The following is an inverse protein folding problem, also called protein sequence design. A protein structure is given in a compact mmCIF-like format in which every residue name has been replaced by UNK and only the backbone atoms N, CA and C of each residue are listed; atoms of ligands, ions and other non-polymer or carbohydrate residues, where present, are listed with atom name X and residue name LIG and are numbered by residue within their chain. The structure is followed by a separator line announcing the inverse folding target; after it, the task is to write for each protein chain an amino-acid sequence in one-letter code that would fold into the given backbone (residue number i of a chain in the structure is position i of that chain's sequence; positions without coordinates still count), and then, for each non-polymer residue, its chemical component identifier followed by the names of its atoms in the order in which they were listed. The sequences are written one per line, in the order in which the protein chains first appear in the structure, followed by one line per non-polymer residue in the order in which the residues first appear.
data_IF_647778959862
#
_entry.id   IF_647778959862
#
_cell.length_a   1.000
_cell.length_b   1.000
_cell.length_c   1.000
_cell.angle_alpha   90.00
_cell.angle_beta   90.00
_cell.angle_gamma   90.00
#
_symmetry.space_group_name_H-M   'P 1'
#
loop_
_entity.id
_entity.type
_entity.pdbx_description
1 polymer ?
#
# COMPACT_ATOMS: atom_id res chain seq x y z
N UNK A 1 -20.63 23.73 19.96
CA UNK A 1 -19.79 23.25 19.18
C UNK A 1 -18.10 23.02 19.95
N UNK A 2 -17.55 23.71 20.55
CA UNK A 2 -15.98 23.31 20.83
C UNK A 2 -16.24 22.51 21.90
N UNK A 3 -17.08 22.05 22.94
CA UNK A 3 -17.47 20.90 23.90
C UNK A 3 -17.26 19.57 23.16
N UNK A 4 -17.91 19.74 22.16
CA UNK A 4 -18.20 18.19 21.18
C UNK A 4 -17.01 17.72 20.14
N UNK A 5 -16.24 18.91 19.84
CA UNK A 5 -15.01 18.65 19.32
C UNK A 5 -14.28 18.17 19.91
N UNK A 6 -14.21 19.13 21.12
CA UNK A 6 -12.66 18.08 22.56
C UNK A 6 -12.85 16.71 22.60
N UNK A 7 -14.62 16.88 23.17
CA UNK A 7 -14.99 15.19 23.04
C UNK A 7 -14.76 14.10 22.25
N UNK A 8 -14.64 14.56 20.81
CA UNK A 8 -14.86 13.87 19.51
C UNK A 8 -13.06 13.37 19.49
N UNK A 9 -12.19 14.73 19.83
CA UNK A 9 -10.61 14.46 19.52
C UNK A 9 -10.28 13.44 20.58
N UNK A 10 -10.72 13.54 21.77
CA UNK A 10 -10.13 12.94 23.30
C UNK A 10 -10.83 10.99 23.12
N UNK A 11 -11.54 11.09 22.29
CA UNK A 11 -12.29 9.55 22.08
C UNK A 11 -11.13 9.32 20.87
N UNK A 12 -10.92 10.29 19.64
CA UNK A 12 -9.71 9.23 18.52
C UNK A 12 -8.38 9.67 19.31
N UNK A 13 -7.99 10.53 20.43
CA UNK A 13 -6.85 10.02 21.29
C UNK A 13 -6.76 9.02 22.17
N UNK A 14 -7.54 8.47 22.59
CA UNK A 14 -7.26 6.95 23.64
C UNK A 14 -7.29 5.69 22.80
N UNK A 15 -6.37 4.50 23.03
CA UNK A 15 -5.94 3.56 22.73
C UNK A 15 -7.24 2.77 23.13
N UNK A 16 -8.05 2.66 24.21
CA UNK A 16 -8.99 2.14 24.75
C UNK A 16 -10.34 2.07 23.83
N UNK A 17 -10.54 2.95 23.15
CA UNK A 17 -11.50 3.34 22.04
C UNK A 17 -10.57 2.75 20.48
N UNK A 18 -10.02 3.03 20.17
CA UNK A 18 -8.89 2.94 18.98
C UNK A 18 -8.75 2.14 18.61
N UNK A 19 -8.01 1.16 19.07
CA UNK A 19 -7.28 -0.27 19.21
C UNK A 19 -9.12 -1.24 18.90
N UNK A 20 -9.83 -1.15 20.05
CA UNK A 20 -11.27 -2.39 19.27
C UNK A 20 -11.52 -1.73 18.07
N UNK A 21 -11.88 -0.59 17.48
CA UNK A 21 -12.78 0.00 16.58
C UNK A 21 -11.27 -0.55 15.81
N UNK A 22 -10.73 -0.48 15.22
CA UNK A 22 -8.99 -1.06 14.45
C UNK A 22 -9.67 -2.46 14.27
N UNK A 23 -9.19 -3.15 15.30
CA UNK A 23 -9.29 -4.74 15.32
C UNK A 23 -10.62 -4.84 14.48
N UNK A 24 -11.68 -4.11 14.99
CA UNK A 24 -13.07 -4.81 14.65
C UNK A 24 -13.48 -4.73 13.07
N UNK A 25 -13.13 -3.35 12.45
CA UNK A 25 -13.00 -2.50 10.91
C UNK A 25 -11.79 -4.09 10.41
N UNK A 26 -10.82 -4.07 10.62
CA UNK A 26 -10.10 -4.76 9.95
C UNK A 26 -10.55 -6.60 9.66
N UNK A 27 -11.03 -6.81 11.28
CA UNK A 27 -11.86 -8.24 10.78
C UNK A 27 -12.96 -8.37 10.10
N UNK A 28 -13.92 -7.08 10.28
CA UNK A 28 -15.42 -7.24 9.75
C UNK A 28 -14.82 -7.18 7.91
N UNK A 29 -13.73 -5.96 7.22
CA UNK A 29 -13.71 -6.33 6.00
C UNK A 29 -13.34 -7.80 5.58
N UNK A 30 -12.55 -8.36 6.40
CA UNK A 30 -11.73 -9.62 6.08
C UNK A 30 -12.68 -10.66 5.92
N UNK A 31 -13.84 -10.80 7.20
CA UNK A 31 -15.07 -11.41 6.83
C UNK A 31 -15.71 -11.23 6.16
N UNK A 32 -16.07 -10.17 5.26
CA UNK A 32 -16.88 -9.27 4.26
C UNK A 32 -16.44 -10.04 3.10
N UNK A 33 -15.01 -10.30 2.82
CA UNK A 33 -14.37 -10.68 1.71
C UNK A 33 -14.31 -12.46 1.68
N UNK A 34 -14.29 -12.58 2.84
CA UNK A 34 -13.91 -14.47 3.13
C UNK A 34 -15.75 -15.05 2.73
N UNK A 35 -16.77 -14.52 3.36
CA UNK A 35 -18.06 -14.89 3.50
C UNK A 35 -18.58 -15.19 1.98
N UNK A 36 -17.74 -14.40 0.69
CA UNK A 36 -18.03 -14.49 -0.51
C UNK A 36 -17.37 -15.39 -1.19
N UNK A 37 -16.59 -16.18 -0.57
CA UNK A 37 -15.71 -17.36 -0.82
C UNK A 37 -15.67 -18.58 0.08
N UNK A 38 -16.97 -18.96 0.29
CA UNK A 38 -17.07 -19.97 1.81
C UNK A 38 -16.45 -19.96 2.88
N UNK A 39 -16.12 -18.75 3.38
CA UNK A 39 -15.31 -18.77 4.71
C UNK A 39 -13.46 -18.83 5.15
N UNK A 40 -13.80 -18.31 3.16
CA UNK A 40 -11.99 -19.02 3.17
C UNK A 40 -11.35 -18.14 3.20
N UNK A 41 -10.45 -18.42 4.16
CA UNK A 41 -9.11 -16.61 4.26
C UNK A 41 -7.81 -16.60 2.98
N UNK A 42 -7.81 -17.67 1.99
CA UNK A 42 -7.09 -17.48 1.29
C UNK A 42 -7.50 -16.66 -0.19
N UNK A 43 -9.06 -16.06 0.16
CA UNK A 43 -9.79 -15.44 -0.97
C UNK A 43 -8.97 -13.96 -1.15
N UNK A 44 -8.57 -13.20 -0.11
CA UNK A 44 -7.49 -12.10 -0.33
C UNK A 44 -6.36 -12.07 -0.38
N UNK A 45 -5.36 -13.22 -0.57
CA UNK A 45 -3.82 -13.35 -1.63
C UNK A 45 -4.27 -13.81 -2.40
N UNK A 46 -5.64 -13.94 -3.44
CA UNK A 46 -6.28 -13.76 -4.47
C UNK A 46 -5.03 -14.84 -5.91
N UNK A 47 -5.43 -15.92 -5.78
CA UNK A 47 -4.57 -16.67 -6.51
C UNK A 47 -5.02 -16.99 -7.93
N UNK A 48 -4.66 -16.61 -9.08
CA UNK A 48 -4.87 -16.97 -10.24
C UNK A 48 -4.29 -18.41 -10.65
N UNK A 49 -5.54 -19.05 -11.44
CA UNK A 49 -5.63 -20.13 -11.91
C UNK A 49 -4.20 -20.53 -12.63
N UNK A 50 -3.56 -19.53 -13.67
CA UNK A 50 -2.75 -19.89 -14.62
C UNK A 50 -1.38 -19.90 -13.26
N UNK A 51 -1.41 -19.23 -12.40
CA UNK A 51 -0.11 -19.24 -11.47
C UNK A 51 -0.03 -20.16 -10.25
N UNK A 52 -1.23 -20.99 -10.15
CA UNK A 52 -1.17 -22.04 -9.24
C UNK A 52 -0.99 -23.07 -9.94
N UNK A 53 -1.58 -23.53 -11.39
CA UNK A 53 -1.20 -24.47 -11.91
C UNK A 53 0.22 -24.84 -12.12
N UNK A 54 1.02 -23.82 -12.64
CA UNK A 54 2.83 -23.14 -12.77
C UNK A 54 3.39 -23.93 -11.23
N UNK A 55 2.70 -23.75 -10.47
CA UNK A 55 3.37 -23.78 -8.42
C UNK A 55 1.78 -24.51 -7.99
N UNK A 56 2.09 -26.12 -8.46
CA UNK A 56 0.78 -26.95 -7.89
C UNK A 56 1.19 -27.50 -6.54
N UNK A 57 2.72 -27.47 -6.03
CA UNK A 57 2.91 -28.46 -4.92
C UNK A 57 2.88 -27.16 -3.30
N UNK A 58 3.17 -25.79 -4.26
CA UNK A 58 2.86 -24.32 -3.22
C UNK A 58 1.51 -24.12 -2.89
N UNK A 59 1.02 -24.45 -3.35
CA UNK A 59 -0.80 -24.09 -3.41
C UNK A 59 -1.55 -24.99 -2.40
N UNK A 60 -2.25 -24.06 -1.17
CA UNK A 60 -2.44 -24.85 -0.22
C UNK A 60 -3.83 -25.78 -0.61
N UNK A 61 -4.14 -27.03 -0.41
CA UNK A 61 -5.32 -27.82 -0.45
C UNK A 61 -6.34 -27.04 -0.15
N UNK A 62 -7.47 -26.83 -0.59
CA UNK A 62 -8.63 -25.89 -0.25
C UNK A 62 -8.48 -24.66 -0.57
N UNK A 63 -7.53 -24.02 -1.48
CA UNK A 63 -7.26 -22.77 -1.43
C UNK A 63 -8.63 -22.21 -2.79
N UNK A 64 -9.12 -21.16 -2.33
CA UNK A 64 -9.55 -20.10 -3.45
C UNK A 64 -8.68 -19.75 -4.71
N UNK A 65 -9.51 -20.05 -5.86
CA UNK A 65 -8.64 -20.02 -7.52
C UNK A 65 -9.62 -18.93 -7.96
N UNK A 66 -8.70 -17.89 -9.04
CA UNK A 66 -9.59 -16.92 -9.11
C UNK A 66 -9.22 -17.60 -10.31
N UNK A 67 -10.70 -17.84 -11.44
CA UNK A 67 -10.27 -18.40 -12.96
C UNK A 67 -10.16 -17.68 -14.34
N UNK A 68 -11.06 -16.23 -13.44
CA UNK A 68 -10.37 -15.23 -14.75
C UNK A 68 -11.72 -14.87 -15.38
N UNK A 69 -11.62 -13.65 -16.53
CA UNK A 69 -13.11 -13.87 -17.48
C UNK A 69 -11.82 -13.63 -18.81
N UNK A 70 -13.13 -13.66 -19.88
CA UNK A 70 -12.11 -13.78 -20.92
C UNK A 70 -11.53 -12.64 -21.27
N UNK A 71 -10.52 -12.53 -21.84
CA UNK A 71 -9.37 -11.42 -22.17
C UNK A 71 -8.67 -11.32 -20.75
N UNK A 72 -8.51 -11.41 -19.43
CA UNK A 72 -8.16 -11.58 -18.48
C UNK A 72 -7.57 -12.91 -18.09
N UNK A 73 -6.16 -12.84 -18.20
CA UNK A 73 -5.11 -14.39 -18.05
C UNK A 73 -5.62 -14.44 -16.27
N UNK A 74 -6.10 -14.93 -15.87
CA UNK A 74 -6.26 -15.72 -14.62
C UNK A 74 -6.03 -14.47 -13.63
N UNK A 75 -7.13 -13.34 -12.70
CA UNK A 75 -7.45 -12.73 -12.19
C UNK A 75 -6.43 -12.56 -10.95
N UNK A 76 -5.28 -12.98 -10.57
CA UNK A 76 -4.77 -13.69 -9.82
C UNK A 76 -4.13 -12.17 -9.16
N UNK A 77 -3.93 -11.33 -8.36
CA UNK A 77 -3.19 -10.15 -7.79
C UNK A 77 -1.90 -10.17 -7.34
N UNK A 78 -1.45 -9.02 -6.81
CA UNK A 78 0.06 -9.36 -6.18
C UNK A 78 0.10 -9.68 -5.25
N UNK A 79 -0.64 -9.70 -4.38
CA UNK A 79 -0.51 -11.12 -2.87
C UNK A 79 0.24 -12.58 -3.52
N UNK A 80 -0.44 -13.23 -4.26
CA UNK A 80 -0.12 -14.68 -4.87
C UNK A 80 1.29 -14.71 -5.30
N UNK A 81 1.77 -13.29 -5.36
CA UNK A 81 4.01 -13.17 -5.87
C UNK A 81 4.43 -13.21 -4.30
N UNK A 82 4.20 -12.66 -3.48
CA UNK A 82 4.84 -12.25 -2.45
C UNK A 82 4.30 -13.67 -1.24
N UNK A 83 2.97 -14.48 -2.07
CA UNK A 83 3.01 -16.00 -0.91
C UNK A 83 3.99 -16.61 -2.15
N UNK A 84 4.09 -16.90 -2.99
CA UNK A 84 5.10 -18.17 -3.68
C UNK A 84 6.10 -17.55 -3.70
N UNK A 85 7.00 -16.30 -3.69
CA UNK A 85 8.10 -15.92 -3.07
C UNK A 85 8.54 -16.60 -1.52
N UNK A 86 8.03 -16.02 -0.60
CA UNK A 86 7.79 -16.62 0.74
C UNK A 86 8.26 -18.07 0.54
N UNK A 87 7.40 -19.03 0.07
CA UNK A 87 7.44 -20.02 0.30
C UNK A 87 8.76 -20.81 -0.61
N UNK A 88 9.16 -20.05 -1.26
CA UNK A 88 10.44 -20.78 -1.86
C UNK A 88 11.53 -20.18 -1.29
N UNK A 89 11.40 -19.23 -0.35
CA UNK A 89 12.45 -18.60 0.91
C UNK A 89 12.52 -19.80 2.50
N UNK A 90 10.94 -20.35 2.78
CA UNK A 90 10.76 -20.95 3.52
C UNK A 90 11.25 -22.56 3.14
N UNK A 91 11.35 -23.03 2.12
CA UNK A 91 11.88 -24.43 1.71
C UNK A 91 13.68 -24.46 1.71
N UNK A 92 13.72 -23.11 1.82
CA UNK A 92 15.07 -22.78 1.44
C UNK A 92 15.56 -23.59 -0.21
N UNK A 93 14.82 -23.58 -0.23
CA UNK A 93 15.15 -23.68 -2.48
C UNK A 93 15.48 -22.17 -2.71
N UNK A 94 16.49 -22.39 -3.88
CA UNK A 94 16.10 -20.96 -4.52
C UNK A 94 15.58 -21.36 -5.94
N UNK A 95 14.25 -22.03 -6.06
CA UNK A 95 13.36 -22.46 -7.17
C UNK A 95 12.54 -21.30 -7.43
N UNK A 96 13.00 -20.69 -8.25
CA UNK A 96 11.91 -19.42 -8.27
C UNK A 96 10.87 -19.63 -9.15
N UNK A 97 10.03 -19.35 -7.87
CA UNK A 97 8.49 -19.32 -8.81
C UNK A 97 8.12 -18.97 -10.05
N UNK A 98 7.33 -20.04 -10.51
CA UNK A 98 6.96 -19.99 -12.50
C UNK A 98 5.52 -18.96 -12.89
N UNK A 99 6.08 -17.90 -13.67
CA UNK A 99 4.80 -17.21 -14.63
C UNK A 99 5.13 -16.06 -14.14
N UNK A 100 5.95 -16.19 -12.73
CA UNK A 100 6.42 -14.00 -12.51
C UNK A 100 7.86 -13.57 -13.26
N UNK A 101 7.74 -12.52 -13.43
CA UNK A 101 8.56 -11.26 -13.95
C UNK A 101 9.51 -11.34 -13.57
N UNK A 102 10.91 -12.12 -13.35
CA UNK A 102 12.01 -11.79 -12.85
C UNK A 102 12.57 -10.71 -12.36
N UNK A 103 12.68 -9.96 -13.42
CA UNK A 103 13.21 -8.47 -13.14
C UNK A 103 12.28 -7.32 -12.48
N UNK A 104 11.10 -7.56 -12.39
CA UNK A 104 9.96 -6.52 -11.66
C UNK A 104 10.06 -7.21 -10.11
N UNK A 105 9.63 -8.39 -10.26
CA UNK A 105 9.03 -8.93 -8.56
C UNK A 105 10.67 -9.58 -8.12
N UNK A 106 11.77 -9.91 -8.52
CA UNK A 106 12.74 -10.72 -7.69
C UNK A 106 13.54 -9.84 -6.82
N UNK A 107 13.53 -8.51 -7.23
CA UNK A 107 13.86 -7.29 -5.99
C UNK A 107 13.45 -6.98 -5.02
N UNK A 108 11.90 -7.28 -5.17
CA UNK A 108 10.95 -7.11 -4.50
C UNK A 108 11.06 -8.60 -2.88
N UNK A 109 12.38 -9.15 -2.40
CA UNK A 109 12.02 -9.72 -1.84
C UNK A 109 11.67 -9.80 0.08
N UNK A 110 11.40 -8.47 0.10
CA UNK A 110 11.74 -7.92 1.84
C UNK A 110 10.45 -8.21 2.45
N UNK A 111 9.21 -8.05 2.01
CA UNK A 111 7.77 -8.15 2.47
C UNK A 111 7.89 -10.43 2.57
N UNK A 112 8.03 -10.86 0.67
CA UNK A 112 8.49 -12.25 1.39
C UNK A 112 8.97 -13.26 2.03
N UNK A 113 10.42 -12.24 2.87
CA UNK A 113 11.28 -12.67 3.79
C UNK A 113 10.81 -12.75 4.45
N UNK A 114 10.29 -11.85 5.11
CA UNK A 114 9.05 -11.41 6.53
C UNK A 114 8.40 -12.76 6.53
N UNK A 115 7.63 -12.96 5.66
CA UNK A 115 6.37 -14.04 5.60
C UNK A 115 6.81 -15.48 5.72
N UNK A 116 8.20 -15.50 5.08
CA UNK A 116 8.86 -17.26 4.82
C UNK A 116 9.00 -17.68 6.40
N UNK A 117 9.29 -16.99 7.27
CA UNK A 117 9.00 -17.39 8.66
C UNK A 117 7.82 -18.47 9.28
N UNK A 118 6.79 -17.77 8.73
CA UNK A 118 5.19 -18.32 9.08
C UNK A 118 5.18 -19.88 7.54
N UNK A 119 5.79 -19.74 6.61
CA UNK A 119 5.88 -20.59 5.99
C UNK A 119 6.26 -22.21 6.57
N UNK A 120 7.34 -22.23 7.36
CA UNK A 120 7.65 -23.69 8.70
C UNK A 120 6.92 -24.09 8.68
N UNK A 121 5.11 -23.44 9.12
CA UNK A 121 3.99 -23.92 9.61
C UNK A 121 3.08 -24.43 8.16
N UNK A 122 3.93 -24.65 6.84
CA UNK A 122 3.37 -25.21 5.87
C UNK A 122 2.38 -24.02 4.80
N UNK A 123 2.05 -24.46 4.05
CA UNK A 123 1.56 -23.13 2.89
C UNK A 123 0.23 -22.25 3.65
N UNK A 124 -0.65 -22.55 4.44
CA UNK A 124 -1.51 -22.13 5.32
C UNK A 124 -0.99 -21.16 6.46
N UNK A 125 0.62 -21.94 6.67
CA UNK A 125 1.08 -20.79 7.53
C UNK A 125 1.15 -20.23 6.84
N UNK A 126 2.01 -20.13 5.55
CA UNK A 126 2.43 -18.87 4.94
C UNK A 126 0.73 -17.80 5.12
N UNK A 127 -0.28 -18.39 4.17
CA UNK A 127 -1.57 -17.59 4.35
C UNK A 127 -1.60 -16.49 5.80
N UNK A 128 -1.60 -17.31 6.86
CA UNK A 128 -1.85 -16.68 8.03
C UNK A 128 -0.75 -16.03 8.42
N UNK A 129 -0.10 -15.94 7.73
CA UNK A 129 1.38 -15.18 8.38
C UNK A 129 1.19 -13.65 7.52
N UNK A 130 0.82 -13.96 6.18
CA UNK A 130 0.39 -12.72 5.45
C UNK A 130 -0.30 -11.75 6.35
N UNK A 131 -1.35 -12.19 6.48
CA UNK A 131 -2.62 -11.55 7.65
C UNK A 131 -2.03 -10.99 8.95
N UNK A 132 -1.32 -11.63 9.14
CA UNK A 132 -0.82 -11.74 11.03
C UNK A 132 0.08 -10.50 10.27
N UNK A 133 1.34 -10.56 9.74
CA UNK A 133 2.46 -9.46 9.16
C UNK A 133 1.95 -8.26 8.96
N UNK A 134 1.06 -7.75 8.27
CA UNK A 134 0.18 -6.74 8.14
C UNK A 134 -0.57 -5.90 8.79
N UNK A 135 -1.21 -6.90 9.82
CA UNK A 135 -1.92 -6.03 11.16
C UNK A 135 -0.97 -5.65 12.06
N UNK A 136 0.09 -6.96 12.33
CA UNK A 136 1.37 -6.31 13.41
C UNK A 136 1.90 -5.34 12.78
N UNK A 137 2.30 -5.34 11.55
CA UNK A 137 3.47 -3.82 11.52
C UNK A 137 2.35 -2.52 11.23
N UNK A 138 1.61 -2.80 11.09
CA UNK A 138 -0.16 -1.65 11.46
C UNK A 138 0.17 -1.19 12.65
N UNK A 139 -0.45 -2.08 13.47
CA UNK A 139 -0.26 -1.67 14.70
C UNK A 139 0.79 -1.56 15.46
N UNK A 140 2.02 -2.07 15.29
CA UNK A 140 3.16 -1.69 15.84
C UNK A 140 3.61 -0.39 15.26
N UNK A 141 3.65 -0.09 13.94
CA UNK A 141 4.11 1.35 13.34
C UNK A 141 2.95 2.06 14.29
N UNK A 142 1.50 1.98 14.25
CA UNK A 142 0.77 3.07 15.22
C UNK A 142 1.64 3.37 16.34
N UNK A 143 2.06 2.57 16.67
CA UNK A 143 2.35 2.74 18.39
C UNK A 143 3.68 3.95 18.67
N UNK A 144 4.63 3.65 16.82
CA UNK A 144 5.56 4.39 16.75
C UNK A 144 5.20 6.15 16.42
N UNK A 145 4.14 5.63 15.75
CA UNK A 145 3.68 6.93 15.02
C UNK A 145 2.77 7.88 16.32
N UNK A 146 2.20 7.27 17.55
CA UNK A 146 1.82 7.77 18.07
C UNK A 146 2.72 8.28 19.40
N UNK A 147 4.06 7.53 19.30
CA UNK A 147 5.57 8.26 20.37
C UNK A 147 5.70 9.31 19.09
N UNK A 148 5.74 9.42 18.54
CA UNK A 148 6.19 10.68 17.23
C UNK A 148 5.38 11.81 17.42
N UNK A 149 3.93 11.53 17.54
CA UNK A 149 3.16 12.42 17.85
C UNK A 149 3.41 13.40 18.94
N UNK A 150 3.25 12.75 19.88
CA UNK A 150 3.46 13.39 21.58
C UNK A 150 1.95 13.59 21.90
N UNK A 151 1.49 14.74 23.19
CA UNK A 151 0.43 14.98 23.04
C UNK A 151 -0.65 15.84 21.80
N UNK A 152 0.19 16.94 21.66
CA UNK A 152 -0.14 17.64 20.68
C UNK A 152 -1.05 16.95 19.71
N UNK A 153 -0.50 16.43 18.71
CA UNK A 153 -0.84 15.98 17.23
C UNK A 153 -1.19 14.92 17.06
N UNK A 154 -1.16 13.50 18.80
CA UNK A 154 -1.76 12.60 18.92
C UNK A 154 -3.10 12.08 17.87
N UNK A 155 -4.30 12.54 17.86
CA UNK A 155 -5.32 12.77 17.29
C UNK A 155 -4.51 12.46 15.90
N UNK A 156 -3.83 12.85 15.29
CA UNK A 156 -3.22 12.05 13.54
C UNK A 156 -2.83 10.83 13.47
N UNK A 157 -2.17 10.00 14.90
CA UNK A 157 -2.25 8.34 15.27
C UNK A 157 -3.35 7.77 14.92
N UNK A 158 -4.60 8.29 14.96
CA UNK A 158 -5.76 7.23 14.52
C UNK A 158 -6.16 7.73 13.54
N UNK A 159 -5.96 8.92 13.00
CA UNK A 159 -5.46 8.81 10.69
C UNK A 159 -5.20 7.79 10.41
N UNK A 160 -3.80 7.79 10.99
CA UNK A 160 -3.23 6.13 10.81
C UNK A 160 -3.36 5.01 10.31
N UNK A 161 -4.27 4.44 11.73
CA UNK A 161 -5.00 3.38 11.59
C UNK A 161 -5.97 3.31 10.30
N UNK A 162 -6.65 4.17 10.76
CA UNK A 162 -7.90 4.15 9.27
C UNK A 162 -7.51 4.84 8.34
N UNK A 163 -6.32 4.90 8.08
CA UNK A 163 -5.93 4.46 6.62
C UNK A 163 -6.82 4.13 5.28
N UNK A 164 -7.94 4.38 4.56
CA UNK A 164 -8.35 3.55 3.30
C UNK A 164 -7.23 2.95 2.77
N UNK A 165 -6.11 3.34 2.49
CA UNK A 165 -4.98 2.86 2.03
C UNK A 165 -4.31 1.77 2.54
N UNK A 166 -4.34 1.92 4.09
CA UNK A 166 -3.55 0.80 4.95
C UNK A 166 -4.72 -0.25 4.65
N UNK A 167 -6.51 -0.08 4.83
CA UNK A 167 -7.03 -1.03 4.75
C UNK A 167 -7.15 -1.76 3.63
N UNK A 168 -7.12 -0.95 2.39
CA UNK A 168 -6.88 -1.57 1.21
C UNK A 168 -5.61 -2.22 0.91
N UNK A 169 -4.77 -2.35 0.93
CA UNK A 169 -3.42 -2.85 0.99
C UNK A 169 -4.06 -4.12 1.58
N UNK A 170 -4.46 -4.37 3.09
CA UNK A 170 -4.59 -5.27 4.05
C UNK A 170 -5.57 -6.36 3.46
N UNK A 171 -6.43 -5.80 2.61
CA UNK A 171 -7.20 -6.75 2.05
C UNK A 171 -6.94 -7.43 0.56
N UNK A 172 -6.27 -7.35 0.09
CA UNK A 172 -5.34 -7.73 -0.77
C UNK A 172 -4.23 -7.89 -0.46
N UNK A 173 -3.46 -8.09 0.78
CA UNK A 173 -2.18 -8.84 1.57
C UNK A 173 -1.36 -8.59 0.74
N UNK A 174 -1.01 -7.48 0.19
CA UNK A 174 -0.09 -6.91 -1.12
C UNK A 174 1.05 -5.95 0.33
N UNK A 175 2.27 -5.78 -0.36
CA UNK A 175 3.56 -4.98 0.46
C UNK A 175 3.23 -3.70 1.02
N UNK A 176 2.24 -2.54 -0.02
CA UNK A 176 2.13 -1.58 0.13
C UNK A 176 2.00 -1.29 1.95
N UNK A 177 1.42 -1.80 2.69
CA UNK A 177 0.89 -1.94 4.17
C UNK A 177 2.09 -1.78 4.69
N UNK A 178 2.80 -3.15 4.56
CA UNK A 178 4.07 -3.50 5.27
C UNK A 178 4.98 -2.75 5.12
N UNK A 179 5.40 -2.36 3.64
CA UNK A 179 6.03 -1.29 3.49
C UNK A 179 6.07 0.19 4.26
N UNK A 180 4.74 0.26 4.57
CA UNK A 180 4.49 1.93 4.87
C UNK A 180 4.63 1.83 6.27
N UNK A 181 4.47 0.44 7.19
CA UNK A 181 4.70 -0.06 8.43
C UNK A 181 6.36 0.60 8.70
N UNK A 182 7.18 -0.78 7.55
CA UNK A 182 8.29 -0.77 8.10
C UNK A 182 9.17 1.43 7.52
N UNK A 183 8.79 2.15 6.66
CA UNK A 183 9.07 3.12 6.90
C UNK A 183 8.49 4.16 7.77
N UNK A 184 7.49 3.76 8.46
CA UNK A 184 7.51 4.46 10.03
C UNK A 184 8.34 3.75 10.65
N UNK A 185 8.71 3.10 11.14
CA UNK A 185 9.62 1.98 11.53
C UNK A 185 11.40 2.97 11.39
N UNK A 186 11.60 2.91 10.57
CA UNK A 186 13.02 3.33 9.85
C UNK A 186 12.68 4.87 10.69
N UNK A 187 11.66 5.37 10.27
CA UNK A 187 11.96 7.25 10.59
C UNK A 187 11.83 7.43 11.91
N UNK A 188 11.07 6.91 12.73
CA UNK A 188 11.34 6.86 14.12
C UNK A 188 12.36 6.29 14.62
N UNK A 189 13.63 5.62 14.34
CA UNK A 189 14.73 5.18 14.41
C UNK A 189 15.85 6.40 13.57
N UNK A 190 15.37 6.95 12.60
CA UNK A 190 16.27 7.95 12.56
C UNK A 190 16.01 9.09 13.74
N UNK A 191 14.38 9.45 14.06
CA UNK A 191 14.47 10.57 14.75
C UNK A 191 14.99 10.01 16.61
N UNK A 192 14.90 9.00 16.73
CA UNK A 192 15.99 8.59 17.62
C UNK A 192 17.35 8.77 17.81
N UNK A 193 18.00 8.86 16.32
CA UNK A 193 19.08 8.27 16.23
C UNK A 193 19.88 6.96 16.59
N UNK A 194 18.74 5.94 15.97
CA UNK A 194 19.14 4.62 16.29
C UNK A 194 19.62 4.02 15.46
N UNK A 195 21.00 4.56 14.51
CA UNK A 195 21.35 3.92 13.54
C UNK A 195 21.64 2.80 13.15
N UNK A 196 21.89 1.82 13.66
CA UNK A 196 21.97 0.54 13.31
C UNK A 196 20.38 0.10 13.12
N UNK A 197 19.80 0.40 13.58
CA UNK A 197 18.36 -0.39 13.27
C UNK A 197 17.68 0.46 11.85
N UNK A 198 17.98 1.77 12.20
CA UNK A 198 17.41 2.68 10.93
C UNK A 198 18.20 2.08 9.70
N UNK A 199 19.69 1.58 9.75
CA UNK A 199 19.96 1.17 8.47
C UNK A 199 19.28 -0.30 8.18
N UNK A 200 18.89 -1.29 8.66
CA UNK A 200 18.36 -2.67 8.84
C UNK A 200 16.66 -2.06 8.26
N UNK A 201 16.39 -1.46 9.08
CA UNK A 201 14.57 -1.43 8.60
C UNK A 201 14.58 -0.50 7.25
N UNK A 202 15.65 0.38 7.01
CA UNK A 202 15.51 1.03 5.77
C UNK A 202 16.45 0.15 4.55
N UNK A 203 17.30 -0.52 5.09
CA UNK A 203 17.40 -1.50 3.42
C UNK A 203 16.20 -2.08 3.49
N UNK A 204 15.70 -3.39 4.57
CA UNK A 204 14.51 -3.58 4.44
C UNK A 204 13.59 -3.31 4.00
N UNK A 205 13.09 -1.79 3.65
CA UNK A 205 12.15 -1.47 3.14
C UNK A 205 12.09 -1.05 1.82
N UNK A 206 13.52 -0.58 1.40
CA UNK A 206 14.32 -0.97 -0.29
C UNK A 206 13.85 -1.95 -1.08
N UNK A 207 14.03 -3.27 0.08
CA UNK A 207 14.03 -4.59 -0.30
C UNK A 207 12.40 -4.90 -0.49
N UNK A 208 11.19 -4.27 -0.17
CA UNK A 208 10.21 -4.64 0.38
C UNK A 208 9.29 -4.17 -0.98
N UNK A 209 9.56 -2.36 -1.28
CA UNK A 209 9.26 -1.69 -2.59
C UNK A 209 10.16 -0.45 -2.74
N UNK A 210 10.80 -0.17 -4.04
CA UNK A 210 11.36 0.91 -4.16
C UNK A 210 10.50 2.51 -3.87
N UNK A 211 9.40 2.02 -3.57
CA UNK A 211 8.45 3.49 -2.98
C UNK A 211 9.15 4.38 -2.13
N UNK A 212 10.14 2.98 -0.89
CA UNK A 212 10.92 3.95 0.06
C UNK A 212 11.90 5.18 0.25
N UNK A 213 12.07 4.57 -1.13
CA UNK A 213 13.04 6.32 -1.24
C UNK A 213 12.19 7.15 -1.67
N UNK A 214 11.52 7.42 -1.35
CA UNK A 214 9.96 8.21 -1.41
C UNK A 214 10.17 9.04 0.24
N UNK A 215 10.92 8.51 1.04
CA UNK A 215 11.17 8.73 2.68
C UNK A 215 12.85 8.82 2.78
N UNK A 216 13.68 7.86 2.20
CA UNK A 216 14.88 7.97 2.27
C UNK A 216 15.73 8.98 1.32
N UNK A 217 15.38 9.05 0.45
CA UNK A 217 15.80 10.48 -0.39
C UNK A 217 15.73 11.90 0.15
N UNK A 218 14.29 11.95 0.45
CA UNK A 218 14.32 13.39 1.05
C UNK A 218 15.01 13.44 2.48
N UNK A 219 14.99 12.91 3.10
CA UNK A 219 15.97 12.31 4.53
C UNK A 219 17.51 12.99 4.13
N UNK A 220 18.23 12.15 3.13
CA UNK A 220 19.67 12.38 2.98
C UNK A 220 19.69 14.13 2.16
N UNK A 221 18.46 14.31 1.00
CA UNK A 221 18.66 15.86 0.96
C UNK A 221 18.68 16.85 2.29
N UNK A 222 17.97 16.87 2.99
CA UNK A 222 17.81 17.35 4.31
C UNK A 222 18.61 17.41 4.96
N UNK A 223 19.54 16.49 5.35
CA UNK A 223 21.21 15.69 6.26
C UNK A 223 22.24 16.49 5.03
N UNK A 224 21.70 16.73 3.76
CA UNK A 224 22.76 17.41 2.91
C UNK A 224 22.89 18.97 3.46
N UNK A 225 21.78 19.18 2.61
CA UNK A 225 21.18 20.89 3.19
C UNK A 225 21.78 21.45 4.47
N UNK A 226 21.56 20.19 5.96
CA UNK A 226 21.58 21.24 7.00
C UNK A 226 23.35 20.69 7.21
N UNK A 227 24.24 20.25 6.26
CA UNK A 227 25.73 19.92 6.44
C UNK A 227 25.80 18.71 7.92
N UNK A 228 24.90 17.99 7.57
CA UNK A 228 25.16 16.49 8.88
C UNK A 228 25.89 15.44 7.96
N UNK A 229 27.20 15.38 7.62
CA UNK A 229 27.66 14.81 6.49
C UNK A 229 27.59 13.62 7.66
N UNK A 230 27.79 13.06 8.51
CA UNK A 230 27.99 11.46 9.46
C UNK A 230 26.02 10.97 9.15
N UNK A 231 25.21 12.06 9.72
CA UNK A 231 23.63 11.38 8.80
C UNK A 231 23.83 10.91 6.88
N UNK A 232 24.39 11.94 6.86
CA UNK A 232 24.25 11.67 5.23
C UNK A 232 24.61 10.22 4.64
N UNK A 233 26.17 9.79 5.71
CA UNK A 233 26.87 8.47 5.10
C UNK A 233 25.81 7.85 5.40
N UNK A 234 25.20 7.45 6.83
CA UNK A 234 24.41 6.67 7.99
C UNK A 234 22.84 6.58 7.09
N UNK A 235 22.22 7.70 6.05
CA UNK A 235 21.51 7.38 5.33
C UNK A 235 21.73 6.39 4.06
N UNK A 236 23.06 6.68 3.08
CA UNK A 236 23.32 6.48 2.07
C UNK A 236 23.92 4.55 2.30
N UNK A 237 24.61 4.58 3.93
CA UNK A 237 24.22 2.93 3.98
C UNK A 237 23.26 2.21 4.07
N UNK A 238 22.08 2.62 4.46
CA UNK A 238 20.83 1.75 3.99
C UNK A 238 20.64 1.04 2.60
N UNK A 239 21.40 1.50 1.79
CA UNK A 239 21.86 1.12 0.16
C UNK A 239 22.39 -0.33 0.19
N UNK A 240 23.04 -0.79 1.10
CA UNK A 240 24.15 -1.96 1.15
C UNK A 240 23.38 -3.18 1.06
N UNK A 241 22.07 -3.44 1.97
CA UNK A 241 21.15 -4.66 2.09
C UNK A 241 20.44 -4.64 0.63
N UNK A 242 19.99 -4.26 -0.32
CA UNK A 242 19.59 -3.94 -1.61
C UNK A 242 20.48 -4.23 -2.20
N UNK A 243 21.86 -3.53 -2.42
CA UNK A 243 23.23 -3.96 -3.44
C UNK A 243 23.60 -5.46 -3.18
N UNK A 244 23.72 -5.78 -1.99
CA UNK A 244 24.24 -7.31 -2.10
C UNK A 244 22.73 -8.20 -2.81
N UNK A 245 21.67 -7.90 -2.42
CA UNK A 245 20.51 -8.55 -2.36
C UNK A 245 20.69 -8.45 -4.54
N UNK A 246 20.90 -7.26 -5.26
CA UNK A 246 20.61 -6.84 -6.63
C UNK A 246 22.04 -7.65 -6.99
N UNK A 247 23.67 -8.08 -6.54
CA UNK A 247 24.64 -8.32 -6.73
C UNK A 247 23.93 -9.68 -6.78
N UNK A 248 23.20 -10.67 -5.93
CA UNK A 248 23.11 -11.79 -6.09
C UNK A 248 21.92 -12.37 -7.62
N UNK A 249 21.06 -11.08 -7.30
CA UNK A 249 20.15 -11.44 -8.65
C UNK A 249 20.81 -11.33 -9.98
N UNK A 250 22.06 -10.73 -10.22
CA UNK A 250 22.44 -10.58 -11.19
C UNK A 250 23.48 -12.08 -11.42
N UNK A 251 24.02 -12.30 -10.47
CA UNK A 251 24.37 -13.65 -10.93
C UNK A 251 23.37 -15.13 -11.48
N UNK A 252 22.35 -14.61 -10.42
CA UNK A 252 21.10 -15.99 -10.47
C UNK A 252 20.47 -16.06 -12.16
N UNK A 253 20.54 -14.46 -12.42
CA UNK A 253 19.91 -13.91 -13.31
C UNK A 253 20.89 -12.72 -14.51
N UNK A 254 21.34 -13.44 -15.45
CA UNK A 254 22.47 -12.76 -15.98
C UNK A 254 21.85 -11.56 -17.02
N UNK A 255 20.78 -11.26 -17.21
CA UNK A 255 20.03 -10.70 -17.89
C UNK A 255 19.03 -9.56 -17.17
N UNK A 256 18.60 -9.95 -15.76
CA UNK A 256 18.53 -9.17 -14.96
C UNK A 256 18.87 -7.49 -14.86
N UNK A 257 18.00 -6.86 -15.15
CA UNK A 257 18.13 -5.32 -15.51
C UNK A 257 17.57 -4.34 -14.85
N UNK A 258 17.60 -3.18 -14.09
CA UNK A 258 17.40 -2.05 -13.21
C UNK A 258 16.28 -1.56 -14.24
N UNK A 259 16.71 -1.35 -15.20
CA UNK A 259 16.46 -0.08 -15.91
C UNK A 259 15.06 -0.38 -16.64
N UNK A 260 14.17 -1.14 -16.57
CA UNK A 260 12.67 -1.00 -16.73
C UNK A 260 11.17 -0.19 -16.19
N UNK A 261 12.08 0.33 -15.24
CA UNK A 261 10.78 1.33 -14.56
C UNK A 261 10.74 2.54 -15.55
N UNK A 262 11.57 2.95 -16.57
CA UNK A 262 10.96 3.78 -17.56
C UNK A 262 9.74 3.93 -18.63
N UNK A 263 9.34 2.59 -18.84
CA UNK A 263 8.28 2.26 -19.51
C UNK A 263 7.05 2.53 -18.65
N UNK A 264 7.21 2.72 -16.99
CA UNK A 264 6.02 3.04 -16.58
C UNK A 264 5.53 4.30 -16.42
N UNK A 265 6.65 5.62 -16.93
CA UNK A 265 6.77 6.85 -17.00
C UNK A 265 6.20 7.15 -18.05
N UNK A 266 4.48 7.63 -17.64
CA UNK A 266 3.61 8.08 -18.78
C UNK A 266 2.90 9.41 -17.84
N UNK A 267 2.97 10.82 -18.06
CA UNK A 267 2.72 11.82 -17.13
C UNK A 267 1.87 12.16 -17.99
N UNK A 268 0.59 12.71 -17.28
CA UNK A 268 -0.76 12.80 -17.53
C UNK A 268 -1.79 11.98 -17.77
N UNK A 269 -0.45 10.68 -18.47
CA UNK A 269 -1.79 9.97 -19.61
C UNK A 269 -2.93 9.21 -18.51
N UNK A 270 -2.35 8.96 -17.75
CA UNK A 270 -3.69 8.33 -16.68
C UNK A 270 -5.01 9.23 -16.52
N UNK A 271 -4.67 10.88 -16.20
CA UNK A 271 -5.77 11.29 -16.11
C UNK A 271 -6.51 11.98 -17.39
N UNK A 272 -5.77 12.10 -18.41
CA UNK A 272 -6.08 12.10 -19.75
C UNK A 272 -7.33 10.87 -20.45
N UNK A 273 -6.23 9.42 -19.99
CA UNK A 273 -7.27 9.03 -20.56
C UNK A 273 -8.52 8.35 -19.41
N UNK A 274 -8.62 8.60 -18.13
CA UNK A 274 -9.77 8.71 -17.28
C UNK A 274 -10.24 9.90 -17.66
N UNK A 275 -10.04 10.96 -18.07
CA UNK A 275 -10.51 12.21 -18.65
C UNK A 275 -11.98 11.79 -19.81
N UNK A 276 -10.79 10.91 -20.84
CA UNK A 276 -11.40 10.39 -21.98
C UNK A 276 -12.65 9.48 -21.32
N UNK A 277 -12.39 8.65 -20.81
CA UNK A 277 -13.35 7.66 -20.12
C UNK A 277 -14.92 8.40 -19.22
N UNK A 278 -14.25 9.29 -18.67
CA UNK A 278 -15.34 10.19 -17.88
C UNK A 278 -16.28 11.02 -19.14
N UNK A 279 -15.69 11.55 -20.03
CA UNK A 279 -16.21 12.78 -21.30
C UNK A 279 -16.25 11.83 -22.73
N UNK A 280 -16.50 10.48 -22.50
CA UNK A 280 -17.27 9.64 -23.71
C UNK A 280 -18.63 10.23 -23.59
N UNK A 281 -19.49 10.77 -24.97
CA UNK A 281 -20.56 10.72 -25.09
C UNK A 281 -21.82 9.94 -24.04
N UNK A 282 -21.43 9.14 -23.52
CA UNK A 282 -21.92 7.70 -22.89
C UNK A 282 -22.34 8.45 -21.35
N UNK A 283 -21.78 9.63 -20.96
CA UNK A 283 -21.76 10.12 -19.88
C UNK A 283 -23.13 9.76 -18.80
N UNK A 284 -24.12 9.83 -20.24
CA UNK A 284 -25.89 9.32 -19.48
C UNK A 284 -26.10 8.14 -19.53
N UNK A 285 -25.44 7.05 -20.16
CA UNK A 285 -25.53 5.84 -20.57
C UNK A 285 -26.40 4.97 -19.36
N UNK A 286 -25.46 5.24 -18.56
CA UNK A 286 -26.12 4.36 -16.75
C UNK A 286 -27.91 4.81 -16.92
N UNK A 287 -28.14 5.75 -17.26
CA UNK A 287 -29.44 6.35 -17.34
C UNK A 287 -30.22 5.38 -18.24
N UNK A 288 -29.40 4.90 -19.13
CA UNK A 288 -29.79 4.36 -20.81
C UNK A 288 -30.11 2.62 -20.55
N UNK A 289 -29.57 2.48 -19.08
CA UNK A 289 -29.81 1.39 -18.77
C UNK A 289 -31.60 0.79 -17.84
N UNK A 290 -31.62 -0.37 -18.60
CA UNK A 290 -33.17 -0.52 -18.68
C UNK A 290 -33.28 -0.98 -16.97
N UNK A 291 -32.41 -1.31 -16.17
CA UNK A 291 -32.43 -1.63 -14.94
C UNK A 291 -31.43 -0.85 -13.59
N UNK A 292 -31.87 -0.10 -13.04
CA UNK A 292 -31.55 0.92 -12.26
C UNK A 292 -30.49 0.34 -11.02
N UNK A 293 -30.30 -0.73 -11.03
CA UNK A 293 -29.05 -1.63 -9.91
C UNK A 293 -27.93 -1.82 -10.94
N UNK A 294 -28.01 -2.07 -12.38
CA UNK A 294 -27.09 -1.92 -13.17
C UNK A 294 -26.65 -0.88 -13.69
N UNK A 295 -27.48 0.18 -14.08
CA UNK A 295 -27.23 1.86 -13.74
C UNK A 295 -26.14 2.13 -12.74
N UNK A 296 -26.84 2.03 -11.22
CA UNK A 296 -25.78 2.41 -10.42
C UNK A 296 -24.47 1.67 -10.16
N UNK A 297 -24.28 0.37 -10.39
CA UNK A 297 -22.62 -0.13 -10.44
C UNK A 297 -22.31 0.08 -11.47
N UNK A 298 -22.72 0.80 -12.83
CA UNK A 298 -21.71 0.90 -13.97
C UNK A 298 -21.64 2.63 -13.55
N UNK A 299 -22.32 3.42 -13.22
CA UNK A 299 -22.17 4.82 -12.60
C UNK A 299 -21.31 4.34 -11.09
N UNK A 300 -20.90 3.81 -10.33
CA UNK A 300 -20.36 3.44 -9.28
C UNK A 300 -18.68 3.30 -9.94
N UNK A 301 -18.61 2.32 -11.11
CA UNK A 301 -17.60 1.67 -11.22
C UNK A 301 -16.84 2.83 -12.02
N UNK A 302 -17.64 3.58 -13.25
CA UNK A 302 -17.12 4.60 -13.52
C UNK A 302 -16.54 6.01 -13.11
N UNK A 303 -17.37 6.24 -12.00
CA UNK A 303 -16.71 7.58 -10.84
C UNK A 303 -16.06 7.21 -9.75
N UNK A 304 -15.68 5.73 -9.74
CA UNK A 304 -14.76 5.22 -8.45
C UNK A 304 -13.15 6.14 -8.13
N UNK A 305 -13.00 6.00 -9.41
CA UNK A 305 -11.57 7.14 -9.34
C UNK A 305 -11.51 8.52 -9.28
N UNK A 306 -12.92 9.32 -9.15
CA UNK A 306 -12.81 10.61 -9.07
C UNK A 306 -12.38 10.93 -7.45
N UNK A 307 -13.08 10.48 -6.25
CA UNK A 307 -12.33 10.51 -4.81
C UNK A 307 -11.02 10.40 -4.43
N UNK A 308 -10.29 9.92 -5.27
CA UNK A 308 -8.59 9.48 -5.62
C UNK A 308 -8.12 11.05 -6.55
N UNK A 309 -8.75 10.81 -7.05
CA UNK A 309 -8.61 12.41 -8.23
C UNK A 309 -8.55 13.92 -7.11
N UNK A 310 -9.86 13.86 -6.55
CA UNK A 310 -10.01 14.85 -5.45
C UNK A 310 -8.85 15.11 -4.41
N UNK A 311 -8.34 13.57 -4.18
CA UNK A 311 -7.32 13.63 -2.91
C UNK A 311 -6.05 13.83 -3.80
N UNK A 312 -5.74 13.93 -4.99
CA UNK A 312 -4.36 13.93 -5.23
C UNK A 312 -4.45 15.98 -5.55
N UNK A 313 -5.89 16.56 -6.00
CA UNK A 313 -5.97 17.72 -5.87
C UNK A 313 -5.76 18.45 -4.93
N UNK A 314 -6.22 17.78 -3.72
CA UNK A 314 -5.89 17.91 -2.12
C UNK A 314 -4.38 18.26 -1.85
N UNK A 315 -3.93 16.94 -2.07
CA UNK A 315 -2.42 16.52 -1.97
C UNK A 315 -1.94 17.96 -2.24
N UNK A 316 -1.87 18.51 -4.06
CA UNK A 316 -1.49 19.69 -4.58
C UNK A 316 -1.40 20.75 -3.57
N UNK A 317 -2.68 20.75 -3.47
CA UNK A 317 -2.97 22.18 -2.44
C UNK A 317 -2.07 22.00 -0.87
N UNK A 318 -2.14 20.84 -0.68
CA UNK A 318 -1.32 20.88 0.83
C UNK A 318 0.13 21.03 0.48
N UNK A 319 0.47 20.41 -0.61
CA UNK A 319 2.28 20.66 -1.29
C UNK A 319 2.29 22.44 -1.29
N UNK A 320 1.52 22.87 -2.14
CA UNK A 320 1.52 24.78 -1.58
C UNK A 320 1.48 24.92 -0.52
N UNK A 321 1.13 24.36 0.34
CA UNK A 321 0.71 25.15 2.15
C UNK A 321 2.00 25.63 2.49
N UNK A 322 2.01 25.83 4.11
CA UNK A 322 2.77 25.60 5.14
C UNK A 322 4.40 26.46 4.86
N UNK A 323 5.52 26.35 5.85
CA UNK A 323 6.49 26.94 5.39
C UNK A 323 7.44 25.92 5.04
N UNK A 324 8.17 26.57 3.76
CA UNK A 324 9.08 26.39 2.47
C UNK A 324 10.15 26.04 3.25
N UNK A 325 10.37 26.98 4.60
CA UNK A 325 11.76 26.04 5.29
C UNK A 325 11.85 25.31 6.63
N UNK A 326 11.08 24.66 6.71
CA UNK A 326 10.14 23.76 7.58
C UNK A 326 10.06 22.34 6.90
N UNK A 327 10.11 21.56 7.66
CA UNK A 327 9.91 20.30 7.17
C UNK A 327 10.51 19.50 5.30
N UNK A 328 11.52 20.18 5.56
CA UNK A 328 12.14 20.54 3.93
C UNK A 328 12.02 18.44 3.67
N UNK A 329 12.44 17.53 4.22
CA UNK A 329 12.32 15.88 4.19
C UNK A 329 10.65 15.47 3.95
N UNK A 330 10.08 15.73 4.95
CA UNK A 330 8.76 15.78 4.90
C UNK A 330 7.27 16.28 4.04
N UNK A 331 8.26 17.14 3.54
CA UNK A 331 7.51 17.93 2.18
C UNK A 331 7.97 17.31 0.76
N UNK A 332 9.02 17.10 0.80
CA UNK A 332 9.15 16.19 -0.20
C UNK A 332 9.47 14.76 -0.45
N UNK A 333 9.32 14.22 0.56
CA UNK A 333 8.35 12.80 0.64
C UNK A 333 6.78 12.67 0.81
N UNK A 334 6.45 13.63 0.73
CA UNK A 334 4.97 13.95 0.28
C UNK A 334 4.78 13.99 -0.85
N UNK A 335 5.59 15.04 -1.41
CA UNK A 335 5.57 15.51 -2.99
C UNK A 335 5.87 14.52 -4.22
N UNK A 336 7.08 13.61 -3.81
CA UNK A 336 7.16 11.95 -4.23
C UNK A 336 6.15 11.63 -4.80
N UNK A 337 4.87 11.35 -3.50
CA UNK A 337 4.15 10.27 -3.81
C UNK A 337 2.92 11.04 -4.45
N UNK A 338 2.76 12.62 -3.91
CA UNK A 338 1.88 13.16 -5.39
C UNK A 338 2.82 12.97 -6.83
N UNK A 339 3.76 13.20 -7.03
CA UNK A 339 4.28 13.14 -8.24
C UNK A 339 4.02 11.50 -8.82
N UNK A 340 4.17 10.27 -8.24
CA UNK A 340 4.67 9.14 -8.58
C UNK A 340 2.47 9.15 -9.40
N UNK A 341 1.76 9.66 -8.74
CA UNK A 341 0.26 9.27 -9.00
C UNK A 341 0.29 9.85 -10.08
N UNK A 342 0.82 11.20 -10.35
CA UNK A 342 0.62 12.01 -11.66
C UNK A 342 1.70 11.54 -12.67
N UNK A 343 2.37 10.51 -12.69
CA UNK A 343 3.17 10.03 -13.48
C UNK A 343 2.71 8.52 -14.00
N UNK A 344 1.89 8.07 -13.45
CA UNK A 344 1.16 6.84 -13.66
C UNK A 344 0.21 6.84 -14.99
N UNK A 345 0.61 5.54 -15.64
CA UNK A 345 -0.36 5.94 -17.32
C UNK A 345 -1.28 4.83 -16.95
N UNK A 346 -2.64 5.18 -17.85
CA UNK A 346 -3.72 4.92 -17.72
C UNK A 346 -4.00 3.82 -17.49
N UNK A 347 -3.32 2.53 -18.93
CA UNK A 347 -3.75 1.59 -18.81
C UNK A 347 -3.27 0.08 -17.62
N UNK A 348 -2.19 0.55 -17.34
CA UNK A 348 -1.45 -0.30 -16.05
C UNK A 348 -2.17 0.71 -14.34
N UNK A 349 -2.45 1.75 -13.92
CA UNK A 349 -2.77 2.14 -12.78
C UNK A 349 -4.17 2.63 -12.94
N UNK A 350 -4.39 3.70 -14.06
CA UNK A 350 -6.03 4.69 -13.83
C UNK A 350 -6.81 3.89 -14.06
N UNK A 351 -6.78 2.71 -15.20
CA UNK A 351 -7.78 1.37 -15.20
C UNK A 351 -8.14 1.23 -13.90
N UNK A 352 -7.60 0.61 -13.08
CA UNK A 352 -8.05 0.23 -11.77
C UNK A 352 -8.13 1.06 -10.55
N UNK A 353 -9.44 1.01 -9.77
CA UNK A 353 -9.20 1.75 -8.35
C UNK A 353 -7.96 1.31 -7.52
N UNK A 354 -8.25 0.03 -7.62
CA UNK A 354 -7.49 -0.81 -6.81
C UNK A 354 -5.48 -0.21 -6.86
N UNK A 355 -5.23 -0.13 -7.84
CA UNK A 355 -4.11 0.29 -8.37
C UNK A 355 -3.56 1.36 -7.93
N UNK A 356 -4.32 2.37 -8.61
CA UNK A 356 -4.30 4.03 -8.25
C UNK A 356 -4.26 4.66 -6.48
N UNK A 357 -5.17 4.09 -5.87
CA UNK A 357 -5.61 3.51 -4.07
C UNK A 357 -4.61 3.49 -3.52
N UNK A 358 -3.50 1.96 -4.26
CA UNK A 358 -1.98 1.79 -3.55
C UNK A 358 -1.33 2.76 -3.72
N UNK A 359 -1.07 3.85 -4.88
CA UNK A 359 0.04 4.89 -4.64
C UNK A 359 -0.04 5.79 -3.25
N UNK A 360 -1.57 5.94 -2.37
CA UNK A 360 -0.96 6.57 -1.77
C UNK A 360 -1.22 5.83 -0.53
N UNK A 361 -0.87 4.88 -0.38
CA UNK A 361 -0.58 4.11 0.82
C UNK A 361 0.34 4.83 1.79
N UNK A 362 1.29 5.39 1.54
CA UNK A 362 2.74 5.87 2.25
C UNK A 362 2.04 7.23 2.53
N UNK A 363 1.19 8.16 1.82
CA UNK A 363 0.57 9.48 2.11
C UNK A 363 0.47 10.19 3.33
N UNK A 364 -0.45 8.94 4.23
CA UNK A 364 -1.20 9.17 5.43
C UNK A 364 0.29 9.12 6.14
N UNK A 365 1.30 8.70 6.22
CA UNK A 365 2.94 8.13 7.33
C UNK A 365 3.19 9.77 6.74
N UNK A 366 3.39 10.31 5.52
CA UNK A 366 4.24 11.25 5.61
C UNK A 366 4.17 12.59 5.64
N UNK A 367 2.26 12.91 5.27
CA UNK A 367 1.82 13.90 6.01
C UNK A 367 1.77 14.24 7.11
N UNK A 368 1.44 12.98 8.00
CA UNK A 368 1.92 13.17 9.78
C UNK A 368 3.22 13.74 9.82
N UNK A 369 4.48 13.03 9.48
CA UNK A 369 5.61 13.40 9.00
C UNK A 369 5.96 14.75 9.06
N UNK A 370 5.61 15.24 8.10
CA UNK A 370 5.58 16.51 7.86
C UNK A 370 4.84 17.81 8.84
N UNK A 371 3.46 17.06 8.98
CA UNK A 371 2.88 18.10 9.91
C UNK A 371 3.34 18.41 11.32
N UNK A 372 4.53 16.57 12.04
CA UNK A 372 5.13 17.19 13.08
C UNK A 372 6.01 18.41 13.22
N UNK A 373 6.96 18.78 11.83
CA UNK A 373 7.32 20.16 12.07
C UNK A 373 7.04 20.57 11.19
N UNK A 374 5.87 20.86 10.59
CA UNK A 374 5.16 22.08 10.05
C UNK A 374 4.08 22.59 10.65
N UNK A 375 3.33 23.08 11.59
CA UNK A 375 2.19 23.50 11.89
C UNK A 375 1.63 24.11 10.72
N UNK A 376 1.95 25.26 10.21
CA UNK A 376 0.77 26.13 9.37
C UNK A 376 0.56 25.30 8.00
N UNK A 377 0.65 23.59 7.76
CA UNK A 377 0.09 22.87 6.45
C UNK A 377 -1.88 23.04 6.79
N UNK A 378 -2.31 23.68 5.63
CA UNK A 378 -3.91 23.17 5.32
C UNK A 378 -3.90 21.91 4.75
N UNK A 379 -4.11 21.09 5.86
CA UNK A 379 -4.03 19.90 5.83
C UNK A 379 -5.83 19.21 5.93
N UNK A 380 -6.59 20.14 5.99
CA UNK A 380 -7.95 19.43 6.64
C UNK A 380 -8.91 19.15 5.69
N UNK A 381 -8.50 19.77 3.98
CA UNK A 381 -9.49 19.10 3.34
C UNK A 381 -9.01 17.78 2.59
N UNK A 382 -7.37 17.48 2.66
CA UNK A 382 -7.01 16.40 2.65
C UNK A 382 -7.64 15.10 3.20
N UNK A 383 -7.91 15.81 4.67
CA UNK A 383 -8.63 14.96 5.97
C UNK A 383 -9.69 14.12 5.60
N UNK A 384 -10.47 15.17 4.85
CA UNK A 384 -11.70 15.04 4.71
C UNK A 384 -12.14 14.15 3.32
N UNK A 385 -11.33 14.12 2.57
CA UNK A 385 -11.14 13.70 1.38
C UNK A 385 -10.87 11.96 1.27
N UNK A 386 -9.96 11.93 2.63
CA UNK A 386 -9.28 10.77 2.80
C UNK A 386 -10.31 10.19 3.26
N UNK A 387 -11.11 10.56 4.37
CA UNK A 387 -12.12 10.40 5.32
C UNK A 387 -13.33 9.32 4.42
N UNK A 388 -13.67 10.74 3.38
CA UNK A 388 -14.51 10.08 2.47
C UNK A 388 -14.29 9.03 1.40
N UNK A 389 -13.33 8.83 1.23
CA UNK A 389 -12.55 7.50 1.00
C UNK A 389 -12.60 6.21 1.71
N UNK A 390 -12.34 6.38 2.64
CA UNK A 390 -12.75 4.85 3.89
C UNK A 390 -14.05 4.85 3.93
N UNK A 391 -15.17 5.64 3.70
CA UNK A 391 -16.31 5.51 3.83
C UNK A 391 -17.10 4.48 2.49
N UNK A 392 -16.77 5.14 1.43
CA UNK A 392 -16.80 4.71 0.00
C UNK A 392 -16.34 3.49 -0.27
N UNK A 393 -14.87 3.35 0.17
CA UNK A 393 -14.22 2.03 0.14
C UNK A 393 -14.88 0.57 1.16
N UNK A 394 -15.30 1.49 2.57
CA UNK A 394 -16.19 -0.22 2.99
C UNK A 394 -17.66 0.02 2.44
N UNK A 395 -18.63 1.10 1.48
CA UNK A 395 -19.67 1.08 1.27
C UNK A 395 -19.04 -0.28 0.13
N UNK A 396 -17.87 -0.08 -0.86
CA UNK A 396 -17.75 -0.77 -2.09
C UNK A 396 -18.08 -2.38 -1.72
N UNK A 397 -17.10 -2.34 -0.44
CA UNK A 397 -16.84 -4.15 -0.25
C UNK A 397 -18.12 -4.53 0.52
N UNK A 398 -18.99 -3.98 1.25
CA UNK A 398 -20.07 -4.46 1.83
C UNK A 398 -21.19 -4.68 0.54
N UNK A 399 -21.20 -3.91 -0.30
CA UNK A 399 -22.51 -3.86 -1.28
C UNK A 399 -22.38 -3.79 -2.50
N UNK A 400 -21.36 -3.56 -2.96
CA UNK A 400 -20.99 -3.45 -4.27
C UNK A 400 -19.90 -4.41 -4.83
N UNK A 401 -18.51 -4.98 -4.53
CA UNK A 401 -17.92 -5.90 -4.99
C UNK A 401 -18.75 -6.98 -4.53
N UNK A 402 -18.69 -7.64 -5.83
CA UNK A 402 -19.30 -9.28 -6.96
C UNK A 402 -18.41 -10.37 -6.61
N UNK A 403 -19.07 -11.27 -6.51
CA UNK A 403 -18.12 -12.53 -6.10
C UNK A 403 -17.21 -12.85 -7.79
N UNK A 404 -16.32 -13.10 -8.13
CA UNK A 404 -15.65 -13.26 -9.17
C UNK A 404 -15.62 -15.18 -9.48
N UNK A 405 -15.68 -15.06 -10.55
CA UNK A 405 -15.29 -16.28 -11.12
C UNK A 405 -14.30 -17.70 -10.28
N UNK A 406 -14.70 -18.27 -9.60
CA UNK A 406 -13.62 -19.52 -8.29
C UNK A 406 -14.02 -20.45 -8.54
N UNK A 407 -13.01 -21.71 -8.18
CA UNK A 407 -13.12 -22.85 -8.10
C UNK A 407 -11.85 -22.95 -6.83
N UNK A 408 -12.64 -24.22 -6.04
CA UNK A 408 -11.38 -24.62 -4.64
C UNK A 408 -10.71 -25.60 -5.18
N UNK A 409 -8.87 -26.05 -4.95
CA UNK A 409 -8.16 -26.02 -4.80
C UNK A 409 -8.20 -27.74 -4.23
N UNK A 410 -7.63 -28.64 -5.24
CA UNK A 410 -7.79 -30.08 -4.46
C UNK A 410 -6.23 -30.53 -4.21
#
# INVERSE_FOLDING_TARGET
MILFFSKMRAFFENPFWILPLFITLYVICSLLIWKKYNWNPSSQINFGKQFVVQNTEETPKGAVIFLGRPGDLGAGYDGQIFYYYSRMLSGFHLNWPKGFEENIRAPRIGYPLLVSVFGWFGTWGTVFGMYFLNLFLILFSWFLVRDLCGVKYRVYSSFYLFSPFLLGSYTLLVSDAVLTGLLVITFWFYKKEKWIWFFLFGGLSILTKEQAFFLLFPLGVQSVLEKKWKNSILIVSTLLLPFFWAAFLRIQFPNWSPTRFTDFFTPLDGFVGYWKEINEPSLLSFLQVPNLKTGLVLFAKKFSRLPLFLLFLAGLFVFCSGNWKKGIAGRLSFFLVIFSVFSAGYVLYWSSYENVSRMFTVSIAFLIFWKLEDDSIADLFYWIVTGSILLIFLFKLAFVSSILPYEIWN
#
